data_IF_983920741913
#
_entry.id   IF_983920741913
#
_cell.length_a   1.000
_cell.length_b   1.000
_cell.length_c   1.000
_cell.angle_alpha   90.00
_cell.angle_beta   90.00
_cell.angle_gamma   90.00
#
_symmetry.space_group_name_H-M   'P 1'
#
loop_
_entity.id
_entity.type
_entity.pdbx_description
1 polymer ?
#
# COMPACT_ATOMS: atom_id res chain seq x y z
N UNK A 1 28.57 -2.77 -34.43
CA UNK A 1 29.23 -3.23 -33.85
C UNK A 1 28.48 -4.80 -33.02
N UNK A 2 29.57 -5.96 -33.64
CA UNK A 2 28.41 -6.97 -33.63
C UNK A 2 28.15 -7.57 -32.17
N UNK A 3 26.75 -7.93 -31.40
CA UNK A 3 26.76 -8.49 -30.73
C UNK A 3 27.00 -9.78 -30.94
N UNK A 4 28.22 -10.26 -30.69
CA UNK A 4 28.98 -11.51 -30.37
C UNK A 4 29.39 -12.42 -29.44
N UNK A 5 28.92 -13.14 -28.69
CA UNK A 5 29.15 -13.90 -27.19
C UNK A 5 28.77 -13.03 -25.85
N UNK A 6 27.88 -13.15 -25.75
CA UNK A 6 27.33 -13.08 -24.13
C UNK A 6 26.65 -13.95 -23.73
N UNK A 7 27.01 -15.43 -23.12
CA UNK A 7 25.95 -15.87 -22.73
C UNK A 7 24.98 -15.21 -21.15
N UNK A 8 24.20 -14.86 -21.31
CA UNK A 8 23.51 -14.22 -19.83
C UNK A 8 22.16 -14.77 -19.80
N UNK A 9 22.68 -15.41 -18.26
CA UNK A 9 21.51 -16.53 -17.53
C UNK A 9 19.96 -15.81 -17.54
N UNK A 10 20.05 -14.62 -17.71
CA UNK A 10 19.22 -14.09 -17.43
C UNK A 10 18.70 -12.67 -17.96
N UNK A 11 17.46 -11.73 -18.30
CA UNK A 11 17.92 -10.56 -18.68
C UNK A 11 18.03 -9.38 -17.05
N UNK A 12 17.82 -9.86 -16.06
CA UNK A 12 17.68 -9.09 -14.72
C UNK A 12 19.10 -8.89 -14.44
N UNK A 13 20.15 -10.19 -15.05
CA UNK A 13 21.68 -10.05 -14.82
C UNK A 13 22.16 -9.00 -15.65
N UNK A 14 21.87 -8.81 -16.71
CA UNK A 14 22.11 -8.08 -17.46
C UNK A 14 21.65 -6.62 -17.17
N UNK A 15 20.47 -6.27 -16.80
CA UNK A 15 20.02 -4.85 -16.07
C UNK A 15 21.10 -4.92 -15.07
N UNK A 16 21.35 -5.76 -14.35
CA UNK A 16 21.90 -5.88 -13.22
C UNK A 16 23.26 -5.38 -13.31
N UNK A 17 23.99 -5.91 -14.42
CA UNK A 17 25.70 -5.60 -14.63
C UNK A 17 25.41 -3.90 -15.52
N UNK A 18 24.68 -4.05 -16.12
CA UNK A 18 24.39 -2.86 -17.31
C UNK A 18 24.11 -0.91 -16.21
N UNK A 19 23.55 -1.75 -14.80
CA UNK A 19 23.72 -0.53 -13.76
C UNK A 19 24.06 -0.33 -12.54
N UNK A 20 25.29 -1.72 -12.20
CA UNK A 20 26.49 -1.54 -11.41
C UNK A 20 27.57 -1.11 -11.75
N UNK A 21 27.43 0.30 -12.13
CA UNK A 21 28.90 0.65 -12.07
C UNK A 21 29.66 1.14 -10.93
N UNK A 22 29.59 0.06 -10.26
CA UNK A 22 30.38 0.26 -8.56
C UNK A 22 29.11 0.35 -7.85
N UNK A 23 29.81 -0.54 -6.82
CA UNK A 23 29.23 -0.55 -5.11
C UNK A 23 28.54 0.40 -4.71
N UNK A 24 29.50 1.35 -4.77
CA UNK A 24 29.43 2.89 -4.15
C UNK A 24 28.43 3.56 -5.18
N UNK A 25 28.50 3.78 -6.67
CA UNK A 25 27.03 4.33 -7.06
C UNK A 25 25.72 3.79 -6.59
N UNK A 26 26.05 1.87 -6.38
CA UNK A 26 25.23 1.41 -6.80
C UNK A 26 23.89 2.23 -4.54
N UNK A 27 24.83 2.05 -3.76
CA UNK A 27 24.45 2.71 -2.72
C UNK A 27 24.08 3.91 -2.58
N UNK A 28 24.69 4.57 -3.27
CA UNK A 28 24.24 6.28 -3.61
C UNK A 28 22.82 5.99 -4.09
N UNK A 29 22.72 5.53 -4.81
CA UNK A 29 21.03 5.60 -5.94
C UNK A 29 20.15 4.61 -5.04
N UNK A 30 20.11 3.81 -4.05
CA UNK A 30 19.24 2.89 -3.09
C UNK A 30 18.89 3.98 -2.24
N UNK A 31 20.03 4.85 -1.41
CA UNK A 31 20.09 5.82 -0.61
C UNK A 31 19.02 7.00 -0.99
N UNK A 32 19.27 7.52 -2.03
CA UNK A 32 18.29 8.68 -2.55
C UNK A 32 17.09 8.24 -2.81
N UNK A 33 16.85 6.87 -3.73
CA UNK A 33 15.74 6.67 -3.90
C UNK A 33 14.79 6.45 -2.61
N UNK A 34 15.20 5.56 -1.15
CA UNK A 34 14.60 5.52 0.24
C UNK A 34 14.54 7.48 0.38
N UNK A 35 15.37 8.04 0.50
CA UNK A 35 15.11 9.24 1.22
C UNK A 35 13.66 10.37 0.21
N UNK A 36 13.51 9.86 -0.98
CA UNK A 36 12.64 10.24 -2.46
C UNK A 36 11.74 9.95 -1.70
N UNK A 37 10.91 8.28 -1.11
CA UNK A 37 10.15 7.48 -0.92
C UNK A 37 9.63 8.51 0.11
N UNK A 38 10.49 8.33 1.38
CA UNK A 38 10.16 9.09 2.79
C UNK A 38 9.31 10.90 2.42
N UNK A 39 10.51 11.32 1.71
CA UNK A 39 10.17 12.39 1.21
C UNK A 39 8.63 12.94 0.43
N UNK A 40 8.81 12.06 -0.17
CA UNK A 40 7.36 11.97 -1.67
C UNK A 40 6.41 11.56 -0.95
N UNK A 41 6.07 9.85 -0.27
CA UNK A 41 4.73 9.59 0.65
C UNK A 41 4.99 10.73 1.86
N UNK A 42 5.46 11.68 1.96
CA UNK A 42 5.47 12.35 3.87
C UNK A 42 5.39 11.94 4.86
N UNK A 43 6.13 10.37 5.11
CA UNK A 43 5.84 9.30 6.06
C UNK A 43 6.56 10.04 7.29
N UNK A 44 5.80 9.84 8.24
CA UNK A 44 6.46 9.75 9.83
C UNK A 44 7.83 8.67 10.07
N UNK A 45 8.92 8.98 11.01
CA UNK A 45 9.61 7.54 10.95
C UNK A 45 8.90 6.80 11.72
N UNK A 46 7.67 6.88 12.45
CA UNK A 46 6.43 5.95 13.02
C UNK A 46 6.20 4.75 11.69
N UNK A 47 5.53 5.46 10.90
CA UNK A 47 4.96 5.37 9.50
C UNK A 47 5.94 4.36 8.93
N UNK A 48 7.18 5.14 8.33
CA UNK A 48 8.13 4.08 7.98
C UNK A 48 8.46 2.96 8.47
N UNK A 49 9.15 2.95 9.91
CA UNK A 49 9.25 1.42 10.67
C UNK A 49 8.38 0.78 10.30
N UNK A 50 7.40 1.11 10.23
CA UNK A 50 6.02 -0.04 10.48
C UNK A 50 6.14 -0.69 9.04
N UNK A 51 6.76 -0.33 7.77
CA UNK A 51 6.96 -1.23 6.77
C UNK A 51 7.40 -2.40 7.03
N UNK A 52 6.46 -3.20 5.78
CA UNK A 52 7.12 -4.53 5.91
C UNK A 52 8.72 -4.95 5.66
N UNK A 53 9.05 -4.30 5.26
CA UNK A 53 10.28 -4.16 5.39
C UNK A 53 11.40 -4.36 6.82
N UNK A 54 11.15 -3.25 7.52
CA UNK A 54 11.59 -3.07 8.73
C UNK A 54 10.41 -4.07 9.69
N UNK A 55 9.57 -4.26 9.59
CA UNK A 55 8.79 -5.10 10.36
C UNK A 55 9.19 -6.79 11.04
N UNK A 56 9.51 -7.27 9.56
CA UNK A 56 10.07 -8.43 9.30
C UNK A 56 11.75 -8.34 9.70
N UNK A 57 12.34 -7.49 9.65
CA UNK A 57 13.51 -7.39 9.76
C UNK A 57 13.71 -6.24 10.62
N UNK A 58 13.90 -6.34 12.30
CA UNK A 58 14.44 -5.64 13.17
C UNK A 58 15.46 -4.66 13.02
N UNK A 59 16.57 -5.75 12.56
CA UNK A 59 17.97 -5.54 12.86
C UNK A 59 18.38 -4.24 11.60
N UNK A 60 16.98 -3.65 10.78
CA UNK A 60 17.56 -2.82 9.67
C UNK A 60 16.89 -1.25 10.34
N UNK A 61 16.34 -1.25 11.51
CA UNK A 61 16.13 -0.04 11.99
C UNK A 61 17.09 1.10 11.87
N UNK A 62 18.16 0.53 12.42
CA UNK A 62 19.55 1.74 12.77
C UNK A 62 19.06 2.18 11.35
N UNK A 63 19.52 1.48 10.15
CA UNK A 63 20.10 2.25 9.14
C UNK A 63 18.66 3.39 8.92
N UNK A 64 17.33 2.47 9.14
CA UNK A 64 16.23 3.11 8.87
C UNK A 64 16.33 4.91 9.42
N UNK A 65 16.69 4.42 10.63
CA UNK A 65 16.91 5.87 11.26
C UNK A 65 17.29 6.90 11.01
N UNK A 66 18.60 6.55 10.50
CA UNK A 66 19.63 7.13 9.48
C UNK A 66 19.41 7.99 8.17
N UNK A 67 18.25 7.01 7.36
CA UNK A 67 18.07 7.24 6.26
C UNK A 67 16.58 8.38 6.58
N UNK A 68 15.82 8.22 7.87
CA UNK A 68 15.06 9.17 7.71
C UNK A 68 15.75 10.23 8.64
N UNK A 69 16.45 10.36 9.10
CA UNK A 69 17.14 11.28 9.77
C UNK A 69 17.52 12.51 8.16
N UNK A 70 18.51 11.78 7.31
CA UNK A 70 18.45 12.84 6.23
C UNK A 70 17.21 12.88 4.97
N UNK A 71 16.33 12.16 5.15
CA UNK A 71 15.33 12.89 4.32
C UNK A 71 14.64 13.89 5.30
N UNK A 72 14.68 13.93 6.84
CA UNK A 72 14.56 14.97 7.91
C UNK A 72 14.96 16.29 7.07
N UNK A 73 16.08 16.23 7.47
CA UNK A 73 16.89 17.13 7.37
C UNK A 73 16.96 18.07 5.72
N UNK A 74 16.29 17.58 4.71
CA UNK A 74 16.18 17.99 3.29
C UNK A 74 14.88 18.28 3.39
N UNK A 75 13.63 17.87 4.30
CA UNK A 75 12.42 18.45 4.33
C UNK A 75 11.51 16.85 3.72
N UNK A 76 10.97 16.71 4.61
CA UNK A 76 9.43 15.81 4.00
C UNK A 76 8.19 16.81 3.72
N UNK A 77 7.48 16.44 2.03
CA UNK A 77 6.72 16.95 1.42
C UNK A 77 5.46 16.42 2.40
N UNK A 78 4.91 17.02 3.19
CA UNK A 78 3.47 16.25 3.85
C UNK A 78 3.01 18.08 2.90
N UNK A 79 1.21 17.34 2.34
CA UNK A 79 0.30 17.99 2.08
C UNK A 79 -1.11 18.45 3.22
N UNK A 80 -0.93 17.25 4.10
CA UNK A 80 -1.62 17.15 5.27
C UNK A 80 -0.25 17.27 6.55
N UNK A 81 -0.73 17.72 7.80
CA UNK A 81 -0.41 17.65 9.16
C UNK A 81 0.03 16.43 9.44
N UNK A 82 -1.82 15.79 9.21
CA UNK A 82 -2.21 14.36 10.55
C UNK A 82 -1.77 13.27 9.25
N UNK A 83 -1.95 13.55 8.19
CA UNK A 83 -1.76 12.57 7.13
C UNK A 83 -0.62 12.45 5.91
N UNK A 84 0.21 11.02 5.80
CA UNK A 84 0.96 11.12 4.37
C UNK A 84 -0.08 11.41 3.31
N UNK A 85 1.15 11.48 2.35
CA UNK A 85 0.26 11.56 0.97
C UNK A 85 -0.60 10.50 -0.08
N UNK A 86 -0.03 8.97 0.14
CA UNK A 86 -0.74 7.89 0.18
C UNK A 86 -2.08 8.15 1.09
N UNK A 87 -2.35 7.93 2.29
CA UNK A 87 -3.46 7.91 2.59
C UNK A 87 -4.28 9.41 2.41
N UNK A 88 -3.77 10.36 1.81
CA UNK A 88 -4.56 11.29 1.23
C UNK A 88 -5.64 10.81 -0.26
N UNK A 89 -4.47 10.35 -0.91
CA UNK A 89 -4.96 9.54 -1.98
C UNK A 89 -6.51 8.96 -1.70
N UNK A 90 -6.23 7.89 -0.89
CA UNK A 90 -7.37 6.98 -0.04
C UNK A 90 -8.65 8.21 0.45
N UNK A 91 -8.64 9.32 0.69
CA UNK A 91 -9.44 10.01 1.37
C UNK A 91 -9.96 10.73 -0.04
N UNK A 92 -8.66 11.18 -1.06
CA UNK A 92 -9.63 11.69 -2.32
C UNK A 92 -9.98 10.98 -3.35
N UNK A 93 -9.79 9.73 -3.12
CA UNK A 93 -10.69 8.58 -3.60
C UNK A 93 -11.99 8.61 -3.57
N UNK A 94 -11.85 8.24 -2.16
CA UNK A 94 -13.51 7.63 -1.42
C UNK A 94 -13.88 9.09 -1.81
N UNK A 95 -13.98 10.38 -1.48
CA UNK A 95 -14.65 11.16 -1.83
C UNK A 95 -15.48 11.24 -2.93
N UNK A 96 -14.75 11.28 -4.11
CA UNK A 96 -15.02 11.01 -5.05
C UNK A 96 -15.56 10.08 -5.83
N UNK A 97 -15.34 8.69 -5.22
CA UNK A 97 -16.27 7.62 -5.59
C UNK A 97 -17.31 7.79 -6.08
N UNK A 98 -17.46 7.01 -7.05
CA UNK A 98 -19.01 7.09 -7.44
C UNK A 98 -19.81 5.46 -7.53
N UNK A 99 -20.95 4.85 -7.33
CA UNK A 99 -21.65 3.51 -7.64
C UNK A 99 -20.83 3.05 -9.28
N UNK A 100 -19.78 2.15 -9.02
CA UNK A 100 -19.28 1.53 -10.08
C UNK A 100 -20.38 0.50 -10.66
N UNK A 101 -21.63 0.31 -10.15
CA UNK A 101 -22.28 -0.77 -11.19
C UNK A 101 -23.50 -0.23 -11.75
N UNK A 102 -23.71 1.09 -10.94
CA UNK A 102 -25.08 1.60 -11.18
C UNK A 102 -24.66 2.89 -12.07
N UNK A 103 -23.73 3.64 -11.31
CA UNK A 103 -23.11 4.91 -13.01
C UNK A 103 -22.21 4.59 -13.83
N UNK A 104 -21.45 3.35 -13.29
CA UNK A 104 -20.38 3.45 -14.74
C UNK A 104 -20.52 1.90 -14.74
N UNK A 105 -21.79 1.23 -15.02
CA UNK A 105 -22.23 0.16 -15.52
C UNK A 105 -20.80 -1.48 -16.20
N UNK A 106 -20.28 -1.28 -14.58
CA UNK A 106 -19.22 -2.26 -14.44
C UNK A 106 -19.59 -3.41 -13.72
N UNK A 107 -19.23 -4.56 -14.36
CA UNK A 107 -19.08 -5.84 -13.92
C UNK A 107 -19.14 -5.91 -12.43
N UNK A 108 -20.27 -6.50 -11.35
CA UNK A 108 -20.13 -6.35 -10.34
C UNK A 108 -18.68 -7.07 -9.60
N UNK A 109 -18.31 -8.32 -10.32
CA UNK A 109 -16.93 -9.06 -9.91
C UNK A 109 -15.96 -8.21 -10.26
N UNK A 110 -15.95 -7.13 -11.17
CA UNK A 110 -14.86 -6.28 -11.05
C UNK A 110 -15.08 -5.16 -10.17
N UNK A 111 -16.16 -4.49 -9.19
CA UNK A 111 -16.51 -3.95 -8.38
C UNK A 111 -16.05 -3.86 -6.84
N UNK A 112 -14.66 -3.39 -7.19
CA UNK A 112 -14.07 -3.54 -5.71
C UNK A 112 -12.75 -2.25 -5.12
N UNK A 113 -12.90 -2.02 -4.00
CA UNK A 113 -11.38 -0.89 -3.61
C UNK A 113 -10.94 -1.73 -2.92
N UNK A 114 -9.89 -1.52 -2.64
CA UNK A 114 -8.79 -2.32 -1.84
C UNK A 114 -8.05 -0.80 -0.83
N UNK A 115 -8.22 -1.05 0.62
CA UNK A 115 -7.29 0.24 1.28
C UNK A 115 -6.31 -0.95 2.11
N UNK A 116 -5.27 -0.71 2.18
CA UNK A 116 -4.67 -0.98 3.52
C UNK A 116 -5.24 -0.97 4.65
N UNK A 117 -5.24 -1.72 5.67
CA UNK A 117 -5.85 -1.11 7.35
C UNK A 117 -5.08 0.04 7.90
N UNK A 118 -3.92 -0.47 7.76
CA UNK A 118 -3.37 0.95 8.23
C UNK A 118 -3.74 2.17 8.36
N UNK A 119 -4.19 2.43 6.64
CA UNK A 119 -4.37 3.75 6.29
C UNK A 119 -5.68 3.87 6.53
N UNK A 120 -6.27 2.49 6.23
CA UNK A 120 -8.01 2.82 6.77
C UNK A 120 -8.07 3.40 8.39
N UNK A 121 -7.50 2.93 8.98
CA UNK A 121 -7.62 3.09 10.74
C UNK A 121 -7.04 4.89 10.41
N UNK A 122 -5.73 5.13 9.63
CA UNK A 122 -5.02 6.28 10.19
C UNK A 122 -6.75 7.97 9.50
N UNK A 123 -7.44 7.21 8.53
CA UNK A 123 -8.24 7.98 7.78
C UNK A 123 -9.57 8.02 8.46
N UNK A 124 -9.59 7.28 9.41
CA UNK A 124 -11.01 6.64 9.83
C UNK A 124 -12.20 5.46 9.17
N UNK A 125 -11.71 4.66 9.73
CA UNK A 125 -11.99 3.32 9.22
C UNK A 125 -13.70 3.00 9.59
N UNK A 126 -14.25 3.27 10.36
CA UNK A 126 -15.79 3.59 10.09
C UNK A 126 -16.09 4.92 9.14
N UNK A 127 -15.54 5.69 8.90
CA UNK A 127 -16.05 6.85 7.66
C UNK A 127 -15.84 6.02 6.36
N UNK A 128 -14.78 5.55 6.24
CA UNK A 128 -14.19 4.90 4.77
C UNK A 128 -15.26 3.84 4.72
N UNK A 129 -15.54 2.94 5.55
CA UNK A 129 -16.69 2.02 5.16
C UNK A 129 -18.04 2.37 5.02
N UNK A 130 -18.40 3.51 5.87
CA UNK A 130 -19.59 4.22 5.18
C UNK A 130 -19.36 4.80 4.19
N UNK A 131 -18.45 5.37 3.20
CA UNK A 131 -18.25 5.87 2.10
C UNK A 131 -18.41 5.06 0.90
N UNK A 132 -17.74 3.84 1.19
CA UNK A 132 -17.74 2.32 0.08
C UNK A 132 -19.62 1.59 0.30
N UNK A 133 -20.20 1.83 1.65
CA UNK A 133 -21.18 1.47 1.70
C UNK A 133 -22.10 2.76 1.02
N UNK A 134 -21.80 4.06 1.04
CA UNK A 134 -23.34 4.88 0.27
C UNK A 134 -22.61 5.03 -1.30
N UNK A 135 -21.54 3.94 -2.64
CA UNK A 135 -21.68 3.94 -3.15
C UNK A 135 -22.16 2.47 -3.66
N UNK A 136 -22.65 1.85 -2.68
CA UNK A 136 -23.16 0.50 -2.78
C UNK A 136 -22.05 -0.89 -3.05
N UNK A 137 -20.64 -0.40 -2.37
CA UNK A 137 -19.68 -1.05 -1.75
C UNK A 137 -20.09 -1.99 -0.67
N UNK A 138 -20.29 -3.32 -0.35
CA UNK A 138 -20.17 -3.92 0.88
C UNK A 138 -18.57 -3.76 1.64
N UNK A 139 -17.99 -3.04 2.59
CA UNK A 139 -16.92 -3.26 3.63
C UNK A 139 -16.94 -4.71 3.98
N UNK A 140 -15.70 -5.19 3.81
CA UNK A 140 -15.00 -6.69 3.98
C UNK A 140 -13.86 -6.32 5.15
N UNK A 141 -13.64 -6.95 5.98
CA UNK A 141 -11.77 -6.80 6.44
C UNK A 141 -11.20 -8.04 6.00
N UNK A 142 -10.11 -8.15 5.40
CA UNK A 142 -9.39 -9.09 4.49
C UNK A 142 -8.03 -9.19 5.18
N UNK A 143 -7.95 -10.74 5.14
CA UNK A 143 -6.46 -10.74 6.06
C UNK A 143 -6.15 -11.02 4.09
N UNK A 144 -4.42 -10.59 4.05
CA UNK A 144 -3.71 -10.56 2.49
C UNK A 144 -2.11 -11.25 2.98
N UNK A 145 -1.80 -12.14 1.96
CA UNK A 145 -0.29 -12.35 2.56
C UNK A 145 0.46 -11.28 3.00
N UNK A 146 0.36 -10.05 2.90
CA UNK A 146 0.84 -8.92 3.64
C UNK A 146 0.10 -7.98 4.49
N UNK A 147 -0.62 -8.34 5.85
CA UNK A 147 -0.60 -7.68 6.42
C UNK A 147 -2.46 -7.82 6.37
N UNK A 148 -3.47 -6.53 6.59
CA UNK A 148 -5.03 -6.63 6.83
C UNK A 148 -4.89 -5.18 5.50
N UNK A 149 -6.93 -5.58 4.84
CA UNK A 149 -7.11 -4.45 4.36
C UNK A 149 -8.48 -4.27 4.59
N UNK A 150 -8.99 -2.95 4.87
CA UNK A 150 -10.19 -2.92 4.62
C UNK A 150 -10.91 -2.69 2.76
N UNK A 151 -11.78 -4.25 2.63
CA UNK A 151 -11.95 -4.15 1.07
C UNK A 151 -13.43 -3.79 0.51
N UNK A 152 -13.87 -2.96 -0.08
CA UNK A 152 -15.19 -2.33 -0.61
C UNK A 152 -15.21 -3.04 -1.64
N UNK A 153 -16.32 -4.37 -1.80
CA UNK A 153 -16.65 -4.64 -3.10
C UNK A 153 -18.03 -4.94 -3.15
N UNK A 154 -19.15 -5.30 -4.38
CA UNK A 154 -20.51 -5.86 -4.60
C UNK A 154 -20.35 -6.58 -4.58
N UNK A 155 -19.39 -7.87 -5.14
CA UNK A 155 -19.69 -9.26 -4.93
C UNK A 155 -18.33 -9.69 -4.47
N UNK A 156 -19.09 -11.35 -3.60
CA UNK A 156 -17.77 -11.93 -3.27
C UNK A 156 -16.76 -12.57 -5.03
N UNK A 157 -17.46 -12.34 -5.74
CA UNK A 157 -16.58 -12.74 -7.11
C UNK A 157 -15.50 -12.14 -7.20
N UNK A 158 -15.57 -10.81 -6.98
CA UNK A 158 -14.30 -9.60 -6.99
C UNK A 158 -12.94 -10.51 -5.97
N UNK A 159 -13.28 -10.93 -5.08
CA UNK A 159 -12.03 -11.53 -4.60
C UNK A 159 -11.25 -12.90 -5.55
N UNK A 160 -11.63 -13.07 -6.63
CA UNK A 160 -11.07 -14.27 -7.54
C UNK A 160 -9.95 -12.94 -8.76
N UNK A 161 -11.14 -12.33 -9.34
CA UNK A 161 -10.82 -10.93 -9.98
C UNK A 161 -9.40 -10.58 -9.06
N UNK A 162 -9.61 -10.03 -7.73
CA UNK A 162 -8.27 -9.43 -7.18
C UNK A 162 -7.11 -10.44 -7.02
N UNK A 163 -7.78 -11.42 -7.01
CA UNK A 163 -7.06 -12.84 -6.29
C UNK A 163 -5.89 -12.89 -7.53
N UNK A 164 -6.17 -12.73 -9.05
CA UNK A 164 -5.27 -12.98 -10.26
C UNK A 164 -4.19 -12.03 -10.20
N UNK A 165 -4.10 -10.60 -9.33
CA UNK A 165 -3.25 -9.77 -9.18
C UNK A 165 -2.20 -10.54 -8.47
N UNK A 166 -0.41 -10.68 -8.79
CA UNK A 166 0.61 -10.91 -8.31
C UNK A 166 0.92 -9.91 -6.87
N UNK A 167 0.17 -8.89 -6.66
CA UNK A 167 0.81 -8.20 -5.66
C UNK A 167 -0.37 -7.77 -4.49
N UNK A 168 -1.46 -8.43 -5.07
CA UNK A 168 -3.09 -8.03 -4.11
C UNK A 168 -3.38 -9.42 -3.70
N UNK A 169 -2.96 -10.39 -2.85
CA UNK A 169 -3.77 -11.66 -2.64
C UNK A 169 -4.49 -11.64 -1.58
N UNK A 170 -5.95 -11.79 -1.22
CA UNK A 170 -6.84 -11.80 -0.51
C UNK A 170 -7.03 -13.33 0.07
N UNK A 171 -6.90 -13.59 1.59
CA UNK A 171 -6.87 -14.63 2.05
C UNK A 171 -8.18 -15.57 2.43
N UNK A 172 -8.36 -14.33 3.12
CA UNK A 172 -10.12 -14.88 3.83
C UNK A 172 -10.17 -13.15 4.47
N UNK A 173 -11.70 -13.26 3.88
CA UNK A 173 -12.40 -12.00 3.92
C UNK A 173 -13.45 -12.12 5.03
N UNK A 174 -13.82 -11.21 5.52
CA UNK A 174 -14.88 -11.33 6.67
C UNK A 174 -16.30 -9.96 6.79
N UNK A 175 -17.22 -9.97 6.19
CA UNK A 175 -17.83 -8.40 6.40
C UNK A 175 -17.31 -7.81 7.60
N UNK A 176 -17.16 -6.29 7.40
CA UNK A 176 -16.90 -5.51 8.58
C UNK A 176 -18.04 -5.37 9.63
N UNK A 177 -19.18 -5.89 9.58
CA UNK A 177 -20.27 -5.62 10.52
C UNK A 177 -19.96 -7.01 11.50
N UNK A 178 -19.86 -8.06 11.11
CA UNK A 178 -19.74 -9.42 12.19
C UNK A 178 -18.25 -8.90 12.87
N UNK A 179 -17.45 -8.25 12.23
CA UNK A 179 -16.21 -7.56 12.86
C UNK A 179 -16.39 -7.15 14.34
N UNK A 180 -17.26 -5.94 14.35
CA UNK A 180 -17.75 -5.09 15.63
C UNK A 180 -18.47 -5.53 16.35
N UNK A 181 -19.43 -7.11 16.21
CA UNK A 181 -19.97 -7.66 17.58
C UNK A 181 -19.31 -8.13 18.46
N UNK A 182 -17.85 -7.69 18.87
CA UNK A 182 -17.34 -7.54 20.05
C UNK A 182 -16.84 -6.28 20.46
N UNK A 183 -18.35 -6.02 20.95
CA UNK A 183 -18.56 -4.38 22.17
C UNK A 183 -18.15 -5.29 23.57
N UNK A 184 -17.57 -4.54 24.39
CA UNK A 184 -17.68 -4.71 25.99
C UNK A 184 -18.65 -4.34 26.31
N UNK A 185 -19.93 -5.17 26.83
CA UNK A 185 -20.85 -5.10 27.65
C UNK A 185 -20.82 -3.98 28.22
N UNK A 186 -21.41 -2.77 29.17
CA UNK A 186 -21.65 -2.52 30.03
C UNK A 186 -22.17 -3.23 31.58
N UNK A 187 -21.03 -2.94 32.13
CA UNK A 187 -20.67 -3.44 33.40
C UNK A 187 -19.76 -2.72 34.49
#
# INVERSE_FOLDING_TARGET
VQIRKMEFRSFAEYELKRYARGLWSSLRRTLRHEVDIIRGYGYTLSEYLQEPAFKRRPYLKPAALLVYGIARLKGVYRYDRRLNNHDLLYVKVLQRIRDPVKELGADESYAAMVIPYDAALRIGLSWAAERLRSVGLRPYLCERTRGMALVGMRSLGAIEVINESVYLKLVRCKPLEEVGEGRPGPS
#
